data_IF_887212909537
#
_entry.id   IF_887212909537
#
_cell.length_a   1.000
_cell.length_b   1.000
_cell.length_c   1.000
_cell.angle_alpha   90.00
_cell.angle_beta   90.00
_cell.angle_gamma   90.00
#
_symmetry.space_group_name_H-M   'P 1'
#
loop_
_entity.id
_entity.type
_entity.pdbx_description
1 polymer ?
#
# COMPACT_ATOMS: atom_id res chain seq x y z
N UNK A 1 -15.43 25.01 -13.12
CA UNK A 1 -15.86 23.74 -12.50
C UNK A 1 -14.65 22.52 -12.10
N UNK A 2 -14.19 22.40 -13.04
CA UNK A 2 -13.66 20.70 -13.02
C UNK A 2 -12.50 20.84 -12.17
N UNK A 3 -11.85 21.58 -11.91
CA UNK A 3 -10.90 21.85 -10.78
C UNK A 3 -11.09 21.50 -9.39
N UNK A 4 -12.22 22.13 -8.75
CA UNK A 4 -12.39 21.53 -7.57
C UNK A 4 -13.54 20.58 -7.33
N UNK A 5 -13.82 19.58 -8.41
CA UNK A 5 -14.58 18.47 -8.74
C UNK A 5 -13.19 17.79 -8.38
N UNK A 6 -11.83 17.38 -9.35
CA UNK A 6 -10.83 16.86 -9.07
C UNK A 6 -10.35 16.71 -7.52
N UNK A 7 -10.18 18.67 -6.89
CA UNK A 7 -9.68 18.47 -5.57
C UNK A 7 -10.24 17.79 -4.62
N UNK A 8 -11.75 17.78 -4.79
CA UNK A 8 -12.52 17.22 -3.57
C UNK A 8 -12.61 15.52 -3.91
N UNK A 9 -12.30 14.89 -5.30
CA UNK A 9 -12.38 13.37 -5.03
C UNK A 9 -10.97 13.17 -5.08
N UNK A 10 -9.41 13.70 -5.13
CA UNK A 10 -8.23 13.47 -4.61
C UNK A 10 -8.25 13.41 -2.95
N UNK A 11 -9.05 14.20 -2.42
CA UNK A 11 -9.44 14.61 -0.88
C UNK A 11 -9.74 13.24 -0.70
N UNK A 12 -11.21 12.70 -1.09
CA UNK A 12 -11.85 11.69 -0.73
C UNK A 12 -10.64 10.01 -0.73
N UNK A 13 -10.33 10.20 -1.69
CA UNK A 13 -9.25 9.30 -2.43
C UNK A 13 -8.01 9.19 -1.31
N UNK A 14 -7.67 10.27 -0.51
CA UNK A 14 -6.30 10.42 0.16
C UNK A 14 -6.92 9.83 1.43
N UNK A 15 -8.18 9.87 1.49
CA UNK A 15 -9.04 9.18 3.22
C UNK A 15 -9.29 7.62 2.75
N UNK A 16 -9.46 7.71 1.86
CA UNK A 16 -9.44 5.78 1.77
C UNK A 16 -8.07 5.73 1.27
N UNK A 17 -6.96 5.90 0.98
CA UNK A 17 -5.93 5.56 0.89
C UNK A 17 -4.94 5.70 2.34
N UNK A 18 -5.37 6.21 3.36
CA UNK A 18 -4.91 6.86 4.71
C UNK A 18 -5.31 5.32 5.35
N UNK A 19 -6.75 4.97 5.16
CA UNK A 19 -7.25 4.38 6.11
C UNK A 19 -6.29 2.85 5.81
N UNK A 20 -6.18 2.64 4.51
CA UNK A 20 -5.95 0.95 4.06
C UNK A 20 -4.32 1.11 4.54
N UNK A 21 -3.89 1.90 4.07
CA UNK A 21 -2.28 2.16 4.56
C UNK A 21 -1.72 2.06 5.66
N UNK A 22 -3.09 3.04 6.56
CA UNK A 22 -2.72 2.84 7.96
C UNK A 22 -2.68 1.25 8.77
N UNK A 23 -4.28 0.87 7.71
CA UNK A 23 -4.19 -0.72 8.52
C UNK A 23 -3.87 -1.72 7.93
N UNK A 24 -2.81 -1.32 6.74
CA UNK A 24 -1.79 -2.14 6.42
C UNK A 24 -0.63 -1.95 7.22
N UNK A 25 -0.26 -0.90 7.93
CA UNK A 25 1.10 -0.40 8.22
C UNK A 25 0.70 -1.79 9.79
N UNK A 26 -0.16 -1.38 10.58
CA UNK A 26 -1.33 -1.98 11.39
C UNK A 26 -0.57 -3.28 11.72
N UNK A 27 -0.97 -3.97 10.57
CA UNK A 27 -0.80 -5.09 10.38
C UNK A 27 0.67 -5.84 10.52
N UNK A 28 1.55 -4.93 9.85
CA UNK A 28 3.10 -5.69 9.87
C UNK A 28 3.52 -5.65 11.43
N UNK A 29 2.70 -5.15 12.73
CA UNK A 29 3.35 -5.01 13.77
C UNK A 29 2.43 -6.55 14.39
N UNK A 30 1.30 -6.15 13.76
CA UNK A 30 0.00 -7.73 14.59
C UNK A 30 0.41 -9.09 13.85
N UNK A 31 0.69 -8.63 12.53
CA UNK A 31 0.77 -9.76 12.38
C UNK A 31 2.08 -10.48 10.98
N UNK A 32 3.49 -10.07 11.80
CA UNK A 32 4.63 -10.09 11.22
C UNK A 32 5.13 -11.55 9.94
N UNK A 33 4.86 -12.44 10.37
CA UNK A 33 5.06 -13.69 10.16
C UNK A 33 4.88 -13.89 8.50
N UNK A 34 3.73 -12.97 8.25
CA UNK A 34 3.55 -13.25 6.45
C UNK A 34 4.23 -12.46 6.24
N UNK A 35 4.99 -11.17 6.50
CA UNK A 35 5.21 -10.14 5.77
C UNK A 35 6.56 -10.79 5.87
N UNK A 36 7.66 -11.50 6.76
CA UNK A 36 9.29 -11.42 6.85
C UNK A 36 8.99 -12.48 5.67
N UNK A 37 8.25 -13.11 5.42
CA UNK A 37 8.23 -15.15 4.30
C UNK A 37 8.46 -14.05 2.86
N UNK A 38 8.12 -13.44 2.97
CA UNK A 38 8.17 -12.41 1.53
C UNK A 38 8.92 -11.54 1.04
N UNK A 39 9.65 -11.15 2.28
CA UNK A 39 10.91 -10.12 2.22
C UNK A 39 11.71 -11.06 1.72
N UNK A 40 12.59 -10.34 0.50
CA UNK A 40 13.74 -11.18 -0.51
C UNK A 40 14.87 -11.60 0.15
N UNK A 41 15.46 -12.37 -0.32
CA UNK A 41 16.92 -13.10 0.09
C UNK A 41 18.06 -12.06 0.02
N UNK A 42 18.31 -11.66 1.44
CA UNK A 42 19.40 -10.51 1.45
C UNK A 42 19.21 -9.86 2.08
N UNK A 43 17.77 -9.64 2.64
CA UNK A 43 17.37 -8.27 3.74
C UNK A 43 17.02 -9.16 4.98
N UNK A 44 17.06 -8.69 5.97
CA UNK A 44 16.57 -8.74 7.48
C UNK A 44 15.21 -8.84 7.38
N UNK A 45 14.71 -9.95 7.34
CA UNK A 45 12.96 -10.20 7.52
C UNK A 45 12.35 -9.58 8.22
N UNK A 46 12.88 -9.64 9.63
CA UNK A 46 12.28 -8.66 10.48
C UNK A 46 11.79 -6.99 10.44
N UNK A 47 13.28 -6.54 10.21
CA UNK A 47 13.45 -5.13 10.14
C UNK A 47 13.48 -4.53 8.82
N UNK A 48 13.07 -5.36 7.75
CA UNK A 48 12.08 -4.88 6.54
C UNK A 48 10.50 -4.60 6.79
N UNK A 49 10.04 -5.32 7.85
CA UNK A 49 8.76 -5.41 8.00
C UNK A 49 8.49 -5.06 9.00
N UNK A 50 9.84 -3.97 9.52
CA UNK A 50 9.26 -3.32 10.78
C UNK A 50 9.36 -1.57 9.80
N UNK A 51 10.35 -1.41 8.93
CA UNK A 51 10.75 -0.23 8.32
C UNK A 51 9.52 -0.01 7.03
N UNK A 52 8.93 -0.96 6.43
CA UNK A 52 7.84 -1.10 6.20
C UNK A 52 6.73 -0.66 6.55
N UNK A 53 6.20 -1.46 7.55
CA UNK A 53 5.03 -0.99 8.76
C UNK A 53 5.34 0.83 8.93
N UNK A 54 6.88 1.11 9.66
CA UNK A 54 6.67 2.74 9.85
C UNK A 54 6.57 3.52 8.91
N UNK A 55 6.99 3.19 7.30
CA UNK A 55 6.80 3.67 6.18
C UNK A 55 5.00 4.12 5.91
N UNK A 56 4.59 3.02 5.72
CA UNK A 56 3.59 2.76 5.70
C UNK A 56 2.50 3.63 6.47
N UNK A 57 2.49 3.46 7.84
CA UNK A 57 2.32 4.34 9.22
C UNK A 57 2.10 5.89 8.54
N UNK A 58 3.80 5.94 8.32
CA UNK A 58 4.19 7.99 8.09
C UNK A 58 3.23 8.20 6.57
N UNK A 59 3.14 7.51 5.56
CA UNK A 59 2.19 7.78 4.19
C UNK A 59 0.67 8.01 4.68
N UNK A 60 0.13 7.07 5.64
CA UNK A 60 -1.49 7.10 6.20
C UNK A 60 -1.32 8.57 6.68
N UNK A 61 -0.31 8.73 7.51
CA UNK A 61 -0.28 10.27 8.59
C UNK A 61 -0.40 11.77 7.88
N UNK A 62 0.42 10.95 6.99
CA UNK A 62 0.71 12.44 5.76
C UNK A 62 0.08 12.69 4.61
N UNK A 63 -0.96 11.81 4.46
CA UNK A 63 -2.65 11.46 3.72
C UNK A 63 -3.52 12.26 4.66
N UNK A 64 -3.30 12.10 5.49
CA UNK A 64 -4.59 12.51 6.86
C UNK A 64 -4.01 14.15 7.14
N UNK A 65 -2.97 14.52 6.65
CA UNK A 65 -2.94 16.15 6.78
C UNK A 65 -2.89 16.30 5.42
N UNK A 66 -3.86 17.62 5.33
CA UNK A 66 -4.19 18.42 4.10
C UNK A 66 -2.57 18.80 3.34
N UNK A 67 -2.17 19.54 4.18
CA UNK A 67 -0.33 19.93 3.81
C UNK A 67 0.12 19.00 3.03
N UNK A 68 0.63 17.84 3.25
CA UNK A 68 1.00 16.93 3.23
C UNK A 68 0.26 15.45 1.80
N UNK A 69 -0.73 15.49 1.80
CA UNK A 69 -0.77 15.09 0.87
C UNK A 69 -0.31 14.44 -0.55
N UNK A 70 -0.11 15.68 -0.98
CA UNK A 70 0.83 15.79 -2.46
C UNK A 70 2.12 15.07 -2.60
N UNK A 71 2.56 15.03 -1.25
CA UNK A 71 3.96 14.47 -1.14
C UNK A 71 3.48 12.65 -1.21
N UNK A 72 2.33 12.71 0.30
CA UNK A 72 2.09 11.23 0.35
C UNK A 72 1.63 10.38 -0.59
N UNK A 73 0.86 10.91 -1.31
CA UNK A 73 0.30 10.58 -2.53
C UNK A 73 1.42 10.31 -3.71
N UNK A 74 2.34 10.89 -3.91
CA UNK A 74 3.67 10.23 -4.98
C UNK A 74 4.55 9.30 -3.85
N UNK A 75 4.67 9.42 -2.67
CA UNK A 75 5.16 8.48 -2.20
C UNK A 75 4.56 7.09 -1.59
N UNK A 76 2.99 7.35 -1.44
CA UNK A 76 2.07 6.11 -1.71
C UNK A 76 2.44 5.31 -2.89
N UNK A 77 2.07 5.64 -3.97
CA UNK A 77 2.58 5.58 -5.39
C UNK A 77 4.06 4.65 -5.81
N UNK A 78 4.76 5.29 -5.03
CA UNK A 78 6.08 4.80 -4.76
C UNK A 78 5.92 2.80 -4.00
N UNK A 79 5.61 3.93 -2.65
CA UNK A 79 5.68 2.35 -1.93
C UNK A 79 4.79 1.16 -2.53
N UNK A 80 3.76 1.24 -3.09
CA UNK A 80 2.87 0.33 -3.74
C UNK A 80 3.81 -0.32 -5.51
N UNK A 81 4.28 0.46 -6.21
CA UNK A 81 5.40 -0.27 -6.84
C UNK A 81 6.27 -1.11 -6.45
N UNK A 82 7.29 -0.04 -5.44
CA UNK A 82 8.47 -0.92 -4.61
C UNK A 82 7.86 -2.42 -3.69
N UNK A 83 6.87 -3.01 -3.50
CA UNK A 83 5.88 -4.00 -2.70
C UNK A 83 5.68 -5.20 -3.57
N UNK A 84 5.00 -4.13 -5.41
CA UNK A 84 4.40 -5.31 -6.09
C UNK A 84 5.47 -6.34 -6.64
N UNK A 85 6.43 -6.70 -6.17
CA UNK A 85 7.36 -7.71 -6.54
C UNK A 85 7.11 -8.84 -5.11
N UNK A 86 7.12 -7.76 -3.88
CA UNK A 86 6.88 -8.96 -2.90
C UNK A 86 5.40 -9.21 -3.07
N UNK A 87 4.10 -9.11 -3.44
CA UNK A 87 3.07 -9.19 -3.28
C UNK A 87 2.56 -10.18 -4.51
N UNK A 88 3.31 -10.34 -5.80
CA UNK A 88 3.79 -11.15 -7.07
C UNK A 88 4.61 -12.75 -6.37
N UNK A 89 5.25 -12.42 -5.77
CA UNK A 89 6.33 -13.63 -4.99
C UNK A 89 4.99 -14.41 -3.78
N UNK A 90 4.75 -13.59 -2.96
CA UNK A 90 3.52 -14.45 -2.17
C UNK A 90 2.68 -14.58 -3.13
N UNK A 91 1.90 -14.49 -4.05
CA UNK A 91 0.83 -14.88 -4.92
C UNK A 91 1.59 -16.08 -5.55
N UNK A 92 2.31 -16.42 -5.82
CA UNK A 92 3.10 -17.48 -6.04
C UNK A 92 3.09 -18.67 -5.63
N UNK A 93 3.82 -18.01 -4.06
CA UNK A 93 4.04 -18.99 -2.48
C UNK A 93 2.84 -19.80 -2.22
N UNK A 94 1.85 -18.80 -2.49
CA UNK A 94 0.73 -19.18 -1.84
C UNK A 94 -0.31 -20.43 -3.03
N UNK A 95 0.02 -20.75 -4.45
CA UNK A 95 -0.92 -21.35 -5.31
C UNK A 95 -0.04 -22.12 -5.25
N UNK A 96 1.57 -22.61 -5.16
CA UNK A 96 2.73 -23.74 -4.65
C UNK A 96 2.29 -24.39 -3.66
N UNK A 97 1.85 -24.05 -2.58
CA UNK A 97 1.71 -24.11 -0.89
C UNK A 97 0.51 -25.60 -0.82
N UNK A 98 0.86 -26.43 -0.23
CA UNK A 98 -0.20 -27.72 -0.28
C UNK A 98 -0.92 -27.39 0.84
N UNK A 99 -0.37 -26.34 1.92
CA UNK A 99 -1.22 -25.88 3.20
C UNK A 99 -2.06 -24.76 2.79
N UNK A 100 -1.91 -24.34 1.63
CA UNK A 100 -2.66 -22.84 1.15
C UNK A 100 -3.99 -23.11 0.80
N UNK A 101 -5.06 -22.79 2.07
CA UNK A 101 -6.72 -22.98 1.84
C UNK A 101 -6.91 -22.16 0.37
N UNK A 102 -8.02 -22.52 -0.23
CA UNK A 102 -8.62 -21.67 -1.36
C UNK A 102 -8.86 -20.31 -0.68
N UNK A 103 -9.33 -20.06 0.05
CA UNK A 103 -9.62 -18.29 -0.21
C UNK A 103 -8.11 -17.53 -0.09
N UNK A 104 -7.06 -17.81 0.78
CA UNK A 104 -5.67 -17.32 0.59
C UNK A 104 -4.88 -17.20 -0.89
N UNK A 105 -5.17 -18.51 -1.56
CA UNK A 105 -4.98 -18.39 -2.81
C UNK A 105 -5.31 -17.38 -3.52
N UNK A 106 -6.93 -17.01 -3.78
CA UNK A 106 -7.84 -16.28 -4.57
C UNK A 106 -7.37 -15.02 -3.73
N UNK A 107 -7.25 -14.72 -2.40
CA UNK A 107 -6.82 -13.30 -2.37
C UNK A 107 -5.42 -13.08 -2.86
N UNK A 108 -4.51 -13.94 -2.81
CA UNK A 108 -3.21 -13.79 -3.36
C UNK A 108 -3.28 -13.26 -4.90
N UNK A 109 -4.34 -13.70 -5.44
CA UNK A 109 -4.13 -13.36 -6.98
C UNK A 109 -5.10 -12.17 -6.96
N UNK A 110 -6.10 -12.02 -6.41
CA UNK A 110 -6.95 -11.01 -6.46
C UNK A 110 -6.30 -9.25 -5.86
N UNK A 111 -4.67 -9.17 -5.16
CA UNK A 111 -4.80 -8.67 -4.90
C UNK A 111 -3.42 -7.91 -6.21
N UNK A 112 -3.49 -8.97 -7.43
CA UNK A 112 -2.36 -8.26 -7.88
C UNK A 112 -3.22 -7.00 -8.85
N UNK A 113 -4.42 -7.75 -9.52
CA UNK A 113 -4.79 -6.66 -10.30
C UNK A 113 -5.72 -5.38 -9.21
N UNK A 114 -5.88 -5.94 -8.38
CA UNK A 114 -6.00 -4.55 -7.54
C UNK A 114 -4.67 -3.31 -6.88
N UNK A 115 -3.69 -3.97 -7.36
CA UNK A 115 -2.75 -2.68 -7.20
C UNK A 115 -2.74 -1.48 -7.87
N UNK A 116 -2.83 -2.22 -9.18
CA UNK A 116 -3.23 -1.39 -10.15
C UNK A 116 -4.04 0.61 -9.81
N UNK A 117 -5.22 0.16 -9.11
CA UNK A 117 -6.04 1.22 -8.81
C UNK A 117 -5.55 2.21 -7.83
N UNK A 118 -4.63 1.21 -6.83
CA UNK A 118 -3.83 1.52 -6.03
C UNK A 118 -2.93 2.73 -6.23
N UNK A 119 -2.24 2.28 -7.23
CA UNK A 119 -1.34 3.68 -7.66
C UNK A 119 -1.88 4.64 -8.42
N UNK A 120 -2.80 4.21 -9.59
CA UNK A 120 -3.81 5.30 -9.82
C UNK A 120 -4.17 5.99 -9.07
N UNK A 121 -4.77 5.62 -7.74
CA UNK A 121 -5.48 6.61 -6.63
C UNK A 121 -4.43 7.39 -6.21
N UNK A 122 -3.33 6.85 -5.56
CA UNK A 122 -1.92 7.39 -5.09
C UNK A 122 -1.49 8.68 -6.03
N UNK A 123 -0.96 8.34 -7.49
CA UNK A 123 -0.62 9.62 -8.25
C UNK A 123 -1.99 10.55 -8.62
N UNK A 124 -3.41 10.14 -8.53
CA UNK A 124 -3.90 11.19 -8.44
C UNK A 124 -4.46 11.76 -6.95
N UNK A 125 -3.75 11.76 -5.87
CA UNK A 125 -3.81 12.46 -4.66
C UNK A 125 -2.52 13.32 -5.09
N UNK A 126 -1.46 12.32 -5.97
CA UNK A 126 -0.49 13.40 -6.14
C UNK A 126 -0.29 14.79 -6.88
N UNK A 127 -1.16 14.61 -7.82
CA UNK A 127 -1.28 15.51 -8.74
C UNK A 127 -2.44 16.16 -8.06
N UNK A 128 -3.22 16.12 -8.15
CA UNK A 128 -4.42 17.36 -7.90
C UNK A 128 -4.31 17.56 -6.15
N UNK A 129 -3.99 16.70 -5.14
CA UNK A 129 -4.31 17.44 -3.95
C UNK A 129 -4.27 19.34 -3.81
N UNK A 130 -4.84 19.45 -3.08
CA UNK A 130 -4.06 21.23 -3.03
C UNK A 130 -2.81 21.71 -2.52
N UNK A 131 -2.43 22.09 -3.19
CA UNK A 131 -1.56 22.92 -2.05
C UNK A 131 -1.92 23.88 -1.28
N UNK A 132 -1.68 23.44 -0.24
CA UNK A 132 -1.71 24.59 0.91
C UNK A 132 -0.53 25.24 1.30
#
# INVERSE_FOLDING_TARGET
>A
MRRRERSRRATRTATVLAVLLGGAGVTHFLRPRGYDRIVPEGLPPRLTTVVSGVAELGIAAGLAVPATRRASGWAAAALFLAVFPANVKMAADLLDSPRAGRVARLVGVVRLPLQAPLVAWAVRVGRHAPRR
#
